data_IF_478281502135
#
_entry.id   IF_478281502135
#
_cell.length_a   1.000
_cell.length_b   1.000
_cell.length_c   1.000
_cell.angle_alpha   90.00
_cell.angle_beta   90.00
_cell.angle_gamma   90.00
#
_symmetry.space_group_name_H-M   'P 1'
#
loop_
_entity.id
_entity.type
_entity.pdbx_description
1 polymer ?
#
# COMPACT_ATOMS: atom_id res chain seq x y z
N UNK A 1 -6.97 -32.91 -5.85
CA UNK A 1 -8.16 -32.06 -5.79
C UNK A 1 -8.65 -31.72 -4.89
N UNK A 2 -8.24 -30.35 -4.59
CA UNK A 2 -8.24 -29.69 -3.40
C UNK A 2 -9.90 -28.70 -3.65
N UNK A 3 -10.62 -28.81 -2.56
CA UNK A 3 -11.97 -27.87 -2.59
C UNK A 3 -11.88 -26.69 -2.95
N UNK A 4 -12.90 -26.45 -4.07
CA UNK A 4 -13.37 -25.44 -4.46
C UNK A 4 -14.16 -24.37 -3.26
N UNK A 5 -13.31 -23.88 -2.52
CA UNK A 5 -13.64 -22.85 -1.23
C UNK A 5 -14.93 -22.34 -2.51
N UNK A 6 -16.39 -22.52 -1.75
CA UNK A 6 -17.29 -21.82 -2.35
C UNK A 6 -16.73 -20.28 -2.36
N UNK A 7 -16.67 -19.73 -3.65
CA UNK A 7 -16.50 -18.12 -3.32
C UNK A 7 -17.85 -17.21 -2.97
N UNK A 8 -17.80 -17.21 -1.62
CA UNK A 8 -18.05 -16.08 -0.59
C UNK A 8 -18.49 -15.17 -1.16
N UNK A 9 -19.16 -14.27 -1.95
CA UNK A 9 -19.26 -13.28 -2.74
C UNK A 9 -19.37 -12.16 -1.58
N UNK A 10 -18.34 -12.05 -0.73
CA UNK A 10 -18.35 -10.78 0.38
C UNK A 10 -18.52 -9.90 -0.82
N UNK A 11 -19.27 -8.69 0.24
CA UNK A 11 -20.21 -7.21 -0.56
C UNK A 11 -18.88 -6.70 -0.33
N UNK A 12 -17.81 -6.70 0.55
CA UNK A 12 -16.51 -5.66 0.79
C UNK A 12 -15.35 -6.65 0.78
N UNK A 13 -13.98 -6.34 0.84
CA UNK A 13 -13.45 -7.35 0.90
C UNK A 13 -12.64 -7.60 1.95
N UNK A 14 -13.34 -6.25 3.14
CA UNK A 14 -13.11 -6.09 4.56
C UNK A 14 -13.70 -7.27 5.59
N UNK A 15 -15.15 -7.84 4.70
CA UNK A 15 -15.50 -8.67 5.51
C UNK A 15 -15.05 -9.69 5.41
N UNK A 16 -14.31 -10.27 4.83
CA UNK A 16 -13.55 -11.19 4.68
C UNK A 16 -12.66 -11.79 6.09
N UNK A 17 -12.88 -12.56 7.12
CA UNK A 17 -11.94 -12.43 8.36
C UNK A 17 -10.62 -12.69 7.96
N UNK A 18 -9.73 -13.50 6.87
CA UNK A 18 -8.29 -13.71 6.45
C UNK A 18 -7.74 -12.20 6.21
N UNK A 19 -8.58 -11.40 5.19
CA UNK A 19 -8.14 -10.09 4.84
C UNK A 19 -8.24 -9.35 6.24
N UNK A 20 -9.18 -9.71 7.48
CA UNK A 20 -9.24 -8.37 8.62
C UNK A 20 -7.72 -9.26 9.42
N UNK A 21 -7.38 -10.41 9.45
CA UNK A 21 -6.50 -11.15 10.07
C UNK A 21 -4.90 -10.56 9.79
N UNK A 22 -4.86 -10.40 8.24
CA UNK A 22 -3.42 -10.06 7.64
C UNK A 22 -3.51 -8.40 7.68
N UNK A 23 -5.01 -8.03 7.77
CA UNK A 23 -4.33 -5.99 8.11
C UNK A 23 -4.33 -5.96 9.06
N UNK A 24 -4.73 -6.92 10.40
CA UNK A 24 -4.33 -6.71 11.97
C UNK A 24 -2.46 -7.05 12.26
N UNK A 25 -2.65 -8.07 11.33
CA UNK A 25 -1.12 -8.59 11.73
C UNK A 25 0.34 -7.43 11.21
N UNK A 26 -0.24 -6.68 9.84
CA UNK A 26 0.55 -6.01 9.62
C UNK A 26 0.37 -4.27 10.25
N UNK A 27 -0.50 -4.42 10.79
CA UNK A 27 -0.99 -2.79 11.58
C UNK A 27 -0.39 -2.89 13.13
N UNK A 28 -0.38 -4.60 13.30
CA UNK A 28 0.71 -4.22 14.63
C UNK A 28 1.78 -4.38 14.62
N UNK A 29 2.47 -4.84 13.52
CA UNK A 29 3.97 -4.93 13.59
C UNK A 29 4.22 -3.26 13.42
N UNK A 30 3.92 -2.55 12.88
CA UNK A 30 3.94 -1.09 12.05
C UNK A 30 3.57 -0.57 13.69
N UNK A 31 2.84 -0.40 14.31
CA UNK A 31 2.23 0.20 15.08
C UNK A 31 3.11 -0.06 16.49
N UNK A 32 3.78 -1.32 16.45
CA UNK A 32 4.34 -1.38 17.55
C UNK A 32 6.01 -0.78 16.97
N UNK A 33 6.53 -0.82 16.24
CA UNK A 33 7.85 -0.32 15.82
C UNK A 33 7.49 1.47 15.97
N UNK A 34 6.04 2.17 15.85
CA UNK A 34 5.79 3.56 16.31
C UNK A 34 6.13 3.74 17.63
N UNK A 35 5.46 2.85 18.31
CA UNK A 35 5.53 2.81 19.73
C UNK A 35 6.82 3.00 20.40
N UNK A 36 8.16 1.57 19.74
CA UNK A 36 9.04 1.97 20.33
C UNK A 36 9.92 3.26 19.82
N UNK A 37 9.61 3.77 18.62
CA UNK A 37 10.28 4.86 18.48
C UNK A 37 9.79 5.93 19.33
N UNK A 38 8.88 6.10 19.21
CA UNK A 38 8.15 7.05 20.69
C UNK A 38 8.60 7.01 21.87
N UNK A 39 9.04 5.73 22.78
CA UNK A 39 9.68 5.48 23.52
C UNK A 39 11.07 5.88 23.58
N UNK A 40 11.61 5.38 22.71
CA UNK A 40 12.93 5.47 22.25
C UNK A 40 13.56 6.83 22.40
N UNK A 41 12.55 7.65 21.46
CA UNK A 41 12.74 9.24 21.47
C UNK A 41 13.09 9.54 23.07
N UNK A 42 12.48 9.85 23.76
CA UNK A 42 12.76 10.39 25.34
C UNK A 42 13.61 9.55 25.90
N UNK A 43 14.20 8.58 25.69
CA UNK A 43 15.34 7.94 26.10
C UNK A 43 16.58 8.14 25.46
N UNK A 44 16.43 8.31 24.56
CA UNK A 44 17.53 9.37 23.51
C UNK A 44 17.94 10.69 23.73
N UNK A 45 16.44 11.67 24.34
CA UNK A 45 16.93 13.16 24.63
C UNK A 45 17.42 12.75 25.84
N UNK A 46 16.99 12.19 26.83
CA UNK A 46 17.32 11.90 28.13
C UNK A 46 19.08 11.30 28.10
N UNK A 47 19.85 10.37 27.64
CA UNK A 47 21.56 9.93 26.83
C UNK A 47 21.96 11.05 26.50
N UNK A 48 21.52 12.27 25.92
CA UNK A 48 22.39 13.16 25.01
C UNK A 48 22.54 14.44 26.37
N UNK A 49 21.35 14.55 27.14
CA UNK A 49 21.12 15.48 28.16
C UNK A 49 22.26 14.90 29.01
N UNK A 50 22.76 13.58 29.64
CA UNK A 50 23.61 13.01 30.29
C UNK A 50 25.06 13.14 30.28
N UNK A 51 25.27 13.08 28.04
CA UNK A 51 26.46 13.23 28.10
C UNK A 51 26.83 14.16 27.69
N UNK A 52 28.26 14.33 27.77
CA UNK A 52 29.10 15.22 27.47
C UNK A 52 29.23 16.05 26.07
N UNK A 53 29.20 17.22 26.45
CA UNK A 53 28.56 18.34 24.81
C UNK A 53 29.22 17.97 23.01
N UNK A 54 30.86 16.90 23.70
CA UNK A 54 31.71 17.31 22.58
C UNK A 54 31.27 16.03 21.69
N UNK A 55 30.14 14.54 22.26
CA UNK A 55 29.63 13.44 22.04
C UNK A 55 28.82 13.80 21.08
N UNK A 56 27.82 15.36 21.29
CA UNK A 56 26.47 15.53 20.00
C UNK A 56 27.02 15.15 18.65
N UNK A 57 28.40 15.33 18.36
CA UNK A 57 28.30 15.74 17.09
C UNK A 57 27.97 13.26 16.91
N UNK A 58 28.85 12.45 17.97
CA UNK A 58 28.24 10.98 17.53
C UNK A 58 26.47 10.90 17.36
N UNK A 59 25.77 11.50 18.14
CA UNK A 59 24.42 11.69 18.32
C UNK A 59 23.50 12.09 17.05
N UNK A 60 24.31 13.26 16.73
CA UNK A 60 23.47 13.56 15.16
C UNK A 60 23.19 13.49 14.06
N UNK A 61 24.47 12.04 14.04
CA UNK A 61 23.80 10.74 12.80
C UNK A 61 22.49 10.07 13.47
N UNK A 62 22.77 9.74 14.82
CA UNK A 62 21.46 8.58 15.20
C UNK A 62 20.58 9.81 15.34
N UNK A 63 20.31 11.04 15.42
CA UNK A 63 19.19 11.80 15.17
C UNK A 63 18.40 11.52 14.10
N UNK A 64 19.41 11.56 12.88
CA UNK A 64 19.35 11.78 11.18
C UNK A 64 18.55 10.72 11.64
N UNK A 65 18.71 9.26 11.54
CA UNK A 65 18.65 8.44 11.07
C UNK A 65 17.36 7.75 11.80
N UNK A 66 16.81 8.51 12.96
CA UNK A 66 15.49 8.07 14.01
C UNK A 66 14.68 9.21 13.23
N UNK A 67 14.91 10.35 12.82
CA UNK A 67 14.09 10.77 12.35
C UNK A 67 13.10 10.03 10.76
N UNK A 68 14.13 9.65 10.22
CA UNK A 68 14.63 9.00 9.33
C UNK A 68 12.96 7.32 9.36
N UNK A 69 13.85 7.27 10.22
CA UNK A 69 12.83 6.10 10.51
C UNK A 69 10.94 6.19 10.74
N UNK A 70 11.05 7.42 11.50
CA UNK A 70 10.07 8.09 12.21
C UNK A 70 8.96 8.38 10.80
N UNK A 71 9.76 9.46 9.69
CA UNK A 71 8.97 9.51 9.23
C UNK A 71 8.42 7.80 7.58
N UNK A 72 9.08 7.44 7.70
CA UNK A 72 8.93 6.24 7.33
C UNK A 72 7.39 5.20 8.03
N UNK A 73 7.91 5.78 9.09
CA UNK A 73 6.64 4.44 9.83
C UNK A 73 5.40 4.92 9.34
N UNK A 74 5.46 6.88 9.55
CA UNK A 74 4.09 7.93 9.03
C UNK A 74 3.77 7.84 7.80
N UNK A 75 4.75 7.40 6.76
CA UNK A 75 3.79 6.99 5.47
C UNK A 75 3.55 5.62 5.89
N UNK A 76 4.05 4.79 6.36
CA UNK A 76 3.39 3.47 6.37
C UNK A 76 2.06 3.34 7.33
N UNK A 77 2.17 3.95 8.31
CA UNK A 77 0.13 4.33 9.26
C UNK A 77 -0.42 4.61 7.77
N UNK A 78 -0.48 5.83 7.22
CA UNK A 78 -1.30 6.44 6.15
C UNK A 78 -1.43 5.58 5.35
N UNK A 79 -0.89 4.91 4.76
CA UNK A 79 -0.77 3.47 3.92
C UNK A 79 -1.92 3.07 4.42
N UNK A 80 -1.59 2.17 5.58
CA UNK A 80 -2.47 0.97 6.34
C UNK A 80 -4.11 2.08 6.54
N UNK A 81 -4.51 3.15 6.60
CA UNK A 81 -5.51 3.84 6.74
C UNK A 81 -6.12 3.50 5.26
N UNK A 82 -5.04 4.24 4.54
CA UNK A 82 -5.88 4.03 2.58
C UNK A 82 -6.24 2.62 2.79
N UNK A 83 -5.14 1.37 2.70
CA UNK A 83 -5.93 -0.23 2.66
C UNK A 83 -7.10 -0.53 3.20
N UNK A 84 -6.93 0.15 4.46
CA UNK A 84 -8.57 -0.09 5.29
C UNK A 84 -9.56 0.33 4.27
N UNK A 85 -9.76 1.85 3.67
CA UNK A 85 -10.45 2.69 3.28
C UNK A 85 -10.96 1.90 2.27
N UNK A 86 -9.79 1.56 1.46
CA UNK A 86 -10.04 0.57 -0.26
C UNK A 86 -10.72 -0.52 0.03
N UNK A 87 -10.58 -1.19 0.97
CA UNK A 87 -10.71 -2.65 1.26
C UNK A 87 -12.52 -3.01 2.10
N UNK A 88 -12.93 -1.60 2.72
CA UNK A 88 -14.69 -1.49 2.80
C UNK A 88 -15.21 -0.61 2.25
N UNK A 89 -14.50 -0.32 0.55
CA UNK A 89 -15.76 0.07 -0.39
C UNK A 89 -15.37 -1.20 -1.48
N UNK A 90 -14.42 -1.45 -1.76
CA UNK A 90 -14.57 -2.98 -2.89
C UNK A 90 -14.29 -4.13 -2.33
N UNK A 91 -15.02 -4.93 -3.14
CA UNK A 91 -14.75 -6.84 -3.08
C UNK A 91 -13.64 -6.89 -3.99
N UNK A 92 -13.35 -7.75 -3.11
CA UNK A 92 -11.63 -8.39 -3.69
C UNK A 92 -12.14 -8.99 -5.19
N UNK A 93 -11.38 -8.46 -6.08
CA UNK A 93 -11.57 -9.13 -7.57
C UNK A 93 -10.08 -10.10 -7.82
N UNK A 94 -10.66 -11.74 -7.61
CA UNK A 94 -9.59 -12.69 -7.50
C UNK A 94 -8.46 -12.82 -9.05
N UNK A 95 -7.28 -12.88 -8.97
CA UNK A 95 -6.52 -13.38 -10.13
C UNK A 95 -6.77 -12.60 -11.42
N UNK A 96 -7.32 -11.03 -11.48
CA UNK A 96 -7.58 -9.99 -12.00
C UNK A 96 -6.50 -8.96 -12.59
N UNK A 97 -5.58 -8.80 -11.47
CA UNK A 97 -4.03 -8.17 -11.50
C UNK A 97 -2.82 -9.42 -11.85
N UNK A 98 -2.76 -8.80 -13.06
CA UNK A 98 -1.44 -9.81 -13.77
C UNK A 98 -0.08 -8.76 -13.57
N UNK A 99 0.87 -9.37 -12.48
CA UNK A 99 2.12 -9.30 -12.27
C UNK A 99 3.08 -9.02 -13.15
N UNK A 100 3.68 -7.73 -13.33
CA UNK A 100 5.13 -7.91 -14.78
C UNK A 100 6.22 -7.40 -13.55
N UNK A 101 7.44 -7.49 -13.91
CA UNK A 101 8.88 -6.78 -13.54
C UNK A 101 8.91 -6.26 -14.38
N UNK A 102 9.40 -4.97 -14.10
CA UNK A 102 9.79 -3.89 -14.59
C UNK A 102 11.58 -3.80 -15.04
N UNK A 103 12.47 -3.26 -16.09
CA UNK A 103 13.77 -3.56 -16.57
C UNK A 103 14.38 -2.65 -15.34
N UNK A 104 13.92 -1.34 -14.59
CA UNK A 104 14.54 -0.53 -13.66
C UNK A 104 14.10 -1.58 -12.19
N UNK A 105 13.94 -2.76 -11.82
CA UNK A 105 13.54 -3.06 -10.88
C UNK A 105 12.46 -2.51 -9.90
N UNK A 106 11.37 -2.66 -10.61
CA UNK A 106 10.14 -2.30 -9.98
C UNK A 106 8.78 -3.17 -10.44
N UNK A 107 8.04 -2.82 -9.90
CA UNK A 107 6.87 -4.36 -9.87
C UNK A 107 5.70 -3.54 -10.67
N UNK A 108 4.94 -3.97 -11.69
CA UNK A 108 3.85 -3.59 -12.30
C UNK A 108 3.26 -4.27 -12.33
N UNK A 109 1.52 -3.84 -11.81
CA UNK A 109 0.59 -4.42 -12.14
C UNK A 109 -0.37 -4.16 -12.70
N UNK A 110 -1.06 -4.47 -13.82
CA UNK A 110 -1.79 -4.67 -14.80
C UNK A 110 -3.21 -5.20 -14.60
N UNK A 111 -4.35 -4.43 -14.58
CA UNK A 111 -5.77 -4.61 -13.95
C UNK A 111 -6.40 -4.10 -15.02
N UNK A 112 -7.12 -4.98 -15.57
CA UNK A 112 -8.52 -4.29 -16.92
C UNK A 112 -9.12 -3.79 -16.20
N UNK A 113 -9.82 -2.47 -16.55
CA UNK A 113 -11.22 -1.28 -16.00
C UNK A 113 -12.16 -2.38 -16.23
N UNK A 114 -12.92 -1.99 -15.42
CA UNK A 114 -14.59 -2.88 -15.18
C UNK A 114 -15.49 -2.69 -16.43
N UNK A 115 -15.01 -1.37 -16.80
CA UNK A 115 -16.31 -0.61 -17.97
C UNK A 115 -16.18 -1.06 -19.31
N UNK A 116 -14.70 -1.12 -19.32
CA UNK A 116 -13.37 -1.67 -20.60
C UNK A 116 -12.97 -2.71 -20.64
N UNK A 117 -13.24 -4.11 -20.76
CA UNK A 117 -12.20 -5.05 -20.28
C UNK A 117 -10.88 -4.97 -21.22
N UNK A 118 -11.19 -4.88 -22.44
CA UNK A 118 -10.12 -4.12 -23.48
C UNK A 118 -8.85 -3.45 -23.04
N UNK A 119 -9.29 -2.42 -22.28
CA UNK A 119 -8.46 -1.35 -21.98
C UNK A 119 -7.98 -1.70 -20.45
N UNK A 120 -6.65 -2.50 -20.38
CA UNK A 120 -5.70 -2.50 -18.98
C UNK A 120 -4.83 -1.07 -18.76
N UNK A 121 -5.22 -0.93 -17.05
CA UNK A 121 -4.44 0.33 -16.72
C UNK A 121 -3.26 -0.58 -15.59
N UNK A 122 -2.02 -0.06 -15.75
CA UNK A 122 -1.11 -0.18 -15.27
C UNK A 122 -0.70 0.47 -13.79
N UNK A 123 -0.53 -0.20 -12.81
CA UNK A 123 -0.16 0.34 -11.31
C UNK A 123 1.45 0.41 -11.03
N UNK A 124 2.05 1.06 -10.99
CA UNK A 124 3.94 1.00 -10.64
C UNK A 124 3.92 1.37 -9.24
N UNK A 125 4.79 -0.09 -8.72
CA UNK A 125 5.32 0.01 -7.37
C UNK A 125 6.80 -0.17 -7.04
N UNK A 126 7.47 0.83 -6.74
CA UNK A 126 9.29 0.46 -6.50
C UNK A 126 9.43 1.32 -7.17
N UNK A 127 10.85 1.15 -7.61
CA UNK A 127 11.74 2.18 -8.28
C UNK A 127 12.57 3.29 -7.03
N UNK A 128 12.03 3.14 -5.78
CA UNK A 128 12.69 4.27 -4.52
C UNK A 128 13.85 3.26 -3.87
N UNK A 129 15.13 3.92 -3.67
CA UNK A 129 16.20 3.29 -3.54
C UNK A 129 15.67 2.69 -1.74
N UNK A 130 16.14 1.39 -2.04
CA UNK A 130 15.52 0.17 -0.60
C UNK A 130 14.49 -0.45 -0.83
N UNK A 131 13.57 -0.27 -2.49
CA UNK A 131 12.52 -0.58 -2.40
C UNK A 131 12.77 -2.25 -2.78
N UNK A 132 13.51 -2.66 -3.82
CA UNK A 132 14.45 -3.82 -4.55
C UNK A 132 14.41 -5.05 -3.15
N UNK A 133 14.50 -4.95 -1.77
CA UNK A 133 13.87 -6.18 -1.03
C UNK A 133 12.73 -6.32 -0.92
N UNK A 134 11.27 -5.24 -0.97
CA UNK A 134 10.07 -5.75 -0.48
C UNK A 134 9.73 -7.14 -1.45
N UNK A 135 8.97 -7.72 -0.36
CA UNK A 135 8.18 -8.95 -1.33
C UNK A 135 7.63 -8.80 -2.60
N UNK A 136 6.98 -7.74 -2.62
CA UNK A 136 6.44 -7.57 -4.00
C UNK A 136 8.03 -7.45 -5.27
N UNK A 137 8.67 -6.94 -4.99
CA UNK A 137 9.49 -6.92 -6.14
C UNK A 137 10.55 -7.76 -5.80
N UNK A 138 10.59 -8.76 -4.83
CA UNK A 138 11.55 -9.89 -4.61
C UNK A 138 10.95 -10.84 -5.25
N UNK A 139 9.28 -11.05 -5.16
CA UNK A 139 8.89 -12.58 -5.87
C UNK A 139 8.04 -12.12 -6.95
N UNK A 140 8.29 -11.58 -7.81
CA UNK A 140 7.54 -10.79 -8.96
C UNK A 140 9.21 -11.13 -9.80
N UNK A 141 10.31 -11.15 -9.52
CA UNK A 141 11.60 -11.05 -10.05
C UNK A 141 11.98 -12.82 -10.12
N UNK A 142 11.43 -13.21 -8.89
CA UNK A 142 11.32 -14.45 -8.97
C UNK A 142 10.56 -15.45 -9.53
N UNK A 143 9.23 -14.91 -10.12
CA UNK A 143 8.31 -15.76 -10.62
C UNK A 143 7.60 -15.95 -9.91
N UNK A 144 7.58 -16.11 -8.12
CA UNK A 144 7.03 -16.44 -7.72
C UNK A 144 5.84 -16.71 -7.86
N UNK A 145 5.16 -15.07 -8.15
CA UNK A 145 4.07 -14.37 -7.77
C UNK A 145 3.55 -13.92 -9.28
N UNK A 146 2.63 -14.63 -10.19
CA UNK A 146 2.30 -14.10 -11.32
C UNK A 146 0.82 -13.29 -11.42
N UNK A 147 -0.43 -14.04 -10.79
CA UNK A 147 -1.25 -13.19 -10.22
C UNK A 147 -1.70 -12.96 -9.07
N UNK A 148 -2.26 -11.83 -8.96
CA UNK A 148 -2.40 -11.07 -7.50
C UNK A 148 -4.27 -10.99 -7.24
N UNK A 149 -4.51 -10.88 -6.47
CA UNK A 149 -5.67 -10.34 -6.08
C UNK A 149 -5.60 -8.30 -5.81
N UNK A 150 -6.95 -7.95 -6.31
CA UNK A 150 -7.32 -6.30 -6.26
C UNK A 150 -8.72 -6.33 -6.09
N UNK A 151 -8.19 -5.36 -4.75
CA UNK A 151 -9.67 -4.72 -4.78
C UNK A 151 -9.55 -3.00 -4.51
N UNK A 152 -10.25 -2.25 -5.22
CA UNK A 152 -10.50 -0.67 -5.85
C UNK A 152 -10.84 -0.64 -7.19
N UNK A 153 -10.52 0.97 -7.73
CA UNK A 153 -10.39 1.04 -8.97
C UNK A 153 -8.96 1.07 -9.81
N UNK A 154 -9.04 0.30 -11.13
CA UNK A 154 -7.48 0.42 -10.76
C UNK A 154 -7.20 1.83 -11.69
N UNK A 155 -7.96 2.69 -12.24
CA UNK A 155 -8.00 4.36 -12.52
C UNK A 155 -7.70 4.68 -11.52
N UNK A 156 -8.03 4.82 -10.54
CA UNK A 156 -7.82 5.67 -9.21
C UNK A 156 -6.18 4.95 -8.08
N UNK A 157 -6.86 3.91 -7.23
CA UNK A 157 -6.50 3.32 -6.30
C UNK A 157 -6.56 2.54 -6.08
N UNK A 158 -6.04 1.58 -5.75
CA UNK A 158 -6.29 -0.22 -5.17
C UNK A 158 -5.04 -1.13 -3.67
N UNK A 159 -5.78 -1.36 -3.42
CA UNK A 159 -4.70 -2.96 -3.05
C UNK A 159 -4.58 -4.01 -3.61
N UNK A 160 -3.28 -4.35 -3.66
CA UNK A 160 -3.18 -5.75 -4.05
C UNK A 160 -2.71 -6.71 -3.06
N UNK A 161 -2.85 -7.94 -3.54
CA UNK A 161 -2.54 -8.84 -2.22
C UNK A 161 -2.28 -9.81 -2.77
N UNK A 162 -1.39 -11.07 -2.85
CA UNK A 162 -1.09 -12.62 -2.88
C UNK A 162 -2.22 -13.49 -2.71
N UNK A 163 -2.60 -14.25 -2.91
CA UNK A 163 -3.23 -14.94 -2.73
C UNK A 163 -3.82 -15.67 -1.51
N UNK A 164 -4.95 -15.61 -0.85
CA UNK A 164 -4.81 -15.75 0.75
C UNK A 164 -4.98 -14.63 1.26
N UNK A 165 -5.73 -13.95 1.29
CA UNK A 165 -5.36 -12.07 0.86
C UNK A 165 -4.38 -11.79 1.87
N UNK A 166 -3.11 -12.06 1.13
CA UNK A 166 -1.83 -11.99 2.27
C UNK A 166 -1.21 -10.77 1.41
N UNK A 167 0.50 -10.10 2.44
CA UNK A 167 1.30 -9.31 1.97
C UNK A 167 0.44 -7.70 1.07
N UNK A 168 -0.81 -7.66 2.14
CA UNK A 168 -1.48 -6.16 1.08
C UNK A 168 -0.71 -4.85 0.86
N UNK A 169 -0.75 -4.55 0.20
CA UNK A 169 0.21 -3.48 -0.54
C UNK A 169 -0.87 -2.53 -1.47
N UNK A 170 -0.75 -1.05 -0.89
CA UNK A 170 -1.30 -0.34 -1.18
C UNK A 170 -0.99 0.63 -3.12
N UNK A 171 -1.86 0.52 -3.75
CA UNK A 171 -1.71 0.87 -5.15
C UNK A 171 -1.82 2.10 -5.80
N UNK A 172 -1.46 2.84 -6.30
CA UNK A 172 -2.34 4.42 -6.57
C UNK A 172 -2.05 4.96 -7.90
N UNK A 173 -2.93 5.47 -8.98
CA UNK A 173 -2.00 6.36 -9.54
C UNK A 173 -1.84 7.13 -8.78
N UNK A 174 -0.49 8.05 -9.52
CA UNK A 174 -0.21 9.67 -9.18
C UNK A 174 -1.17 11.14 -9.24
N UNK A 175 -2.19 10.93 -10.02
CA UNK A 175 -3.39 11.81 -10.33
C UNK A 175 -3.83 11.48 -9.26
N UNK A 176 -4.49 10.42 -8.47
CA UNK A 176 -5.53 10.34 -7.70
C UNK A 176 -4.92 10.21 -6.20
N UNK A 177 -3.55 10.73 -6.20
CA UNK A 177 -2.91 11.00 -4.61
C UNK A 177 -2.00 12.34 -4.29
N UNK A 178 -1.55 12.74 -5.83
CA UNK A 178 -0.33 14.00 -5.70
C UNK A 178 -1.92 15.22 -5.80
N UNK A 179 -1.46 16.06 -4.65
CA UNK A 179 -2.40 17.25 -4.26
C UNK A 179 -1.73 17.92 -5.50
N UNK A 180 -0.76 18.07 -6.21
CA UNK A 180 0.52 18.92 -7.57
C UNK A 180 -0.54 18.63 -8.78
N UNK A 181 -0.88 17.22 -9.05
CA UNK A 181 -1.44 16.96 -10.21
C UNK A 181 -3.03 17.23 -10.25
N UNK A 182 -3.40 17.37 -11.76
CA UNK A 182 -4.87 17.63 -11.80
C UNK A 182 -5.75 16.37 -11.56
N UNK A 183 -6.82 16.32 -10.87
CA UNK A 183 -7.52 14.73 -10.72
C UNK A 183 -8.35 14.47 -12.05
N UNK A 184 -8.14 13.19 -12.26
CA UNK A 184 -8.52 12.86 -13.57
C UNK A 184 -10.24 12.84 -13.34
N UNK A 185 -10.61 13.75 -14.73
CA UNK A 185 -11.87 14.44 -15.12
C UNK A 185 -12.49 13.19 -16.12
N UNK A 186 -12.13 12.81 -17.05
CA UNK A 186 -12.66 12.14 -18.15
C UNK A 186 -12.70 10.77 -18.10
N UNK A 187 -13.75 9.95 -18.85
CA UNK A 187 -14.09 8.45 -18.75
C UNK A 187 -14.38 7.19 -17.82
N UNK A 188 -14.92 8.22 -16.69
CA UNK A 188 -15.43 7.42 -15.66
C UNK A 188 -16.75 7.80 -15.11
N UNK A 189 -17.81 7.04 -14.97
CA UNK A 189 -19.22 6.90 -14.31
C UNK A 189 -19.25 7.67 -12.97
N UNK A 190 -20.08 8.63 -12.63
CA UNK A 190 -20.13 9.35 -11.63
C UNK A 190 -20.87 8.38 -10.18
N UNK A 191 -20.76 7.39 -10.38
CA UNK A 191 -20.61 6.10 -9.62
C UNK A 191 -19.59 5.29 -9.04
N UNK A 192 -18.58 5.53 -9.98
CA UNK A 192 -17.51 5.01 -10.04
C UNK A 192 -16.53 6.20 -9.20
N UNK A 193 -16.45 7.73 -9.75
CA UNK A 193 -15.88 8.44 -8.96
C UNK A 193 -16.13 8.24 -7.36
N UNK A 194 -18.07 8.75 -6.74
CA UNK A 194 -18.12 8.19 -5.40
C UNK A 194 -17.95 7.04 -4.79
N UNK A 195 -17.67 5.92 -5.59
CA UNK A 195 -16.87 4.78 -4.66
C UNK A 195 -14.92 5.22 -4.87
N UNK A 196 -14.42 5.85 -5.76
CA UNK A 196 -13.01 6.34 -5.63
C UNK A 196 -13.32 6.93 -4.60
N UNK A 197 -13.82 8.49 -4.39
CA UNK A 197 -13.89 9.30 -3.25
C UNK A 197 -14.29 8.64 -1.77
N UNK A 198 -15.38 7.47 -1.76
CA UNK A 198 -15.34 6.87 -0.33
C UNK A 198 -14.20 6.32 -0.45
N UNK A 199 -13.09 6.04 -0.86
CA UNK A 199 -12.12 4.88 -0.76
C UNK A 199 -10.86 6.10 -0.39
N UNK A 200 -10.97 7.22 -0.76
CA UNK A 200 -10.26 8.56 -0.68
C UNK A 200 -9.32 8.80 -1.64
N UNK A 201 -9.87 8.61 -2.77
CA UNK A 201 -9.04 9.31 -4.29
C UNK A 201 -9.53 10.79 -4.67
N UNK A 202 -8.62 11.77 -5.10
CA UNK A 202 -9.00 12.78 -5.62
C UNK A 202 -9.52 12.50 -6.83
N UNK A 203 -10.41 13.22 -6.69
CA UNK A 203 -11.35 12.80 -8.09
C UNK A 203 -12.04 14.41 -8.29
N UNK A 204 -11.97 14.51 -10.02
CA UNK A 204 -11.93 15.65 -10.37
C UNK A 204 -13.71 15.90 -10.64
N UNK A 205 -14.04 16.91 -10.48
CA UNK A 205 -15.38 17.57 -10.44
C UNK A 205 -15.87 17.33 -12.69
N UNK A 206 -16.74 17.63 -12.88
CA UNK A 206 -17.09 17.79 -14.26
C UNK A 206 -17.23 19.16 -14.23
#
# INVERSE_FOLDING_TARGET
MTEVTSLMHYKTAWEDPATRKAWRRTAMFRCTALLGLLLGFPAWLFAVVMTPTWLLVLWLPVLCVGIWYTLLAMVTVVSLRGIRRVLRVYPWQVDIADVRSKKKGSTQFVVPVPEQPEKSVSLGYGGLIGTGRHFWVRTVKSGEVTSAWFAGDPRYLGVVASPGPRNLLWVAQREATDSRMSPRKRGVSPGARALARAAGARVGED
#
